data_IF_889004667312
#
_entry.id   IF_889004667312
#
_cell.length_a   1.000
_cell.length_b   1.000
_cell.length_c   1.000
_cell.angle_alpha   90.00
_cell.angle_beta   90.00
_cell.angle_gamma   90.00
#
_symmetry.space_group_name_H-M   'P 1'
#
loop_
_entity.id
_entity.type
_entity.pdbx_description
1 polymer ?
#
# COMPACT_ATOMS: atom_id res chain seq x y z
N UNK A 1 -10.21 -18.36 -18.04
CA UNK A 1 -9.34 -17.86 -17.25
C UNK A 1 -9.30 -17.09 -15.86
N UNK A 2 -9.01 -17.49 -15.04
CA UNK A 2 -8.89 -16.93 -13.69
C UNK A 2 -7.75 -15.87 -13.58
N UNK A 3 -8.52 -14.46 -13.70
CA UNK A 3 -7.53 -13.54 -13.76
C UNK A 3 -7.09 -13.55 -12.60
N UNK A 4 -5.29 -13.51 -12.73
CA UNK A 4 -4.21 -13.55 -11.83
C UNK A 4 -4.39 -11.57 -11.19
N UNK A 5 -5.19 -11.34 -10.08
CA UNK A 5 -4.89 -10.04 -9.52
C UNK A 5 -4.04 -8.93 -9.26
N UNK A 6 -2.27 -9.89 -9.20
CA UNK A 6 -1.33 -9.59 -8.79
C UNK A 6 -0.53 -9.27 -10.03
N UNK A 7 -1.25 -9.58 -11.27
CA UNK A 7 -0.66 -10.17 -12.49
C UNK A 7 -0.01 -8.09 -12.50
N UNK A 8 -1.03 -7.24 -12.87
CA UNK A 8 -0.38 -5.81 -13.04
C UNK A 8 0.22 -5.28 -12.09
N UNK A 9 -0.12 -5.61 -10.84
CA UNK A 9 1.16 -5.14 -9.43
C UNK A 9 2.01 -5.32 -10.01
N UNK A 10 2.70 -7.13 -10.93
CA UNK A 10 3.90 -7.16 -10.89
C UNK A 10 4.88 -6.63 -12.04
N UNK A 11 4.09 -5.85 -12.74
CA UNK A 11 4.76 -4.69 -13.98
C UNK A 11 5.12 -3.80 -13.15
N UNK A 12 4.68 -3.36 -11.30
CA UNK A 12 5.18 -2.27 -10.70
C UNK A 12 6.17 -2.93 -10.06
N UNK A 13 5.70 -3.72 -9.76
CA UNK A 13 6.78 -4.67 -8.31
C UNK A 13 7.03 -6.01 -9.00
N UNK A 14 8.04 -6.62 -9.47
CA UNK A 14 8.38 -7.93 -9.91
C UNK A 14 7.97 -8.67 -8.27
N UNK A 15 8.48 -8.54 -7.54
CA UNK A 15 8.07 -9.39 -6.15
C UNK A 15 6.51 -9.03 -5.63
N UNK A 16 6.02 -7.95 -5.88
CA UNK A 16 4.92 -8.43 -5.08
C UNK A 16 3.84 -9.82 -4.93
N UNK A 17 3.58 -10.05 -3.95
CA UNK A 17 3.43 -11.46 -3.03
C UNK A 17 2.10 -10.83 -2.31
N UNK A 18 0.61 -12.04 -2.21
CA UNK A 18 -0.25 -12.26 -1.34
C UNK A 18 0.68 -11.95 -0.03
N UNK A 19 0.24 -11.51 1.44
CA UNK A 19 0.49 -12.09 2.41
C UNK A 19 -0.86 -12.16 3.15
N UNK A 20 -1.83 -12.66 3.69
CA UNK A 20 -2.72 -12.47 4.21
C UNK A 20 -2.65 -12.47 5.80
N UNK A 21 -3.76 -11.86 6.37
CA UNK A 21 -3.99 -11.71 7.67
C UNK A 21 -5.10 -11.78 8.68
N UNK A 22 -5.49 -12.88 9.02
CA UNK A 22 -7.02 -13.09 9.28
C UNK A 22 -7.54 -13.30 8.35
N UNK A 23 -8.63 -12.33 8.35
CA UNK A 23 -9.45 -11.98 6.86
C UNK A 23 -8.41 -10.69 5.85
N UNK A 24 -8.10 -10.15 6.18
CA UNK A 24 -7.29 -9.33 5.39
C UNK A 24 -6.59 -9.96 4.06
N UNK A 25 -6.73 -9.37 3.04
CA UNK A 25 -5.93 -10.08 1.63
C UNK A 25 -4.94 -8.82 1.61
N UNK A 26 -4.10 -8.94 2.38
CA UNK A 26 -2.70 -8.38 1.91
C UNK A 26 -1.99 -8.25 1.07
N UNK A 27 -1.25 -7.18 0.37
CA UNK A 27 -0.20 -7.47 -0.84
C UNK A 27 0.58 -7.02 -0.13
N UNK A 28 2.42 -7.63 0.31
CA UNK A 28 3.75 -7.10 0.25
C UNK A 28 4.12 -6.33 -0.86
N UNK A 29 4.55 -5.72 -0.90
CA UNK A 29 5.80 -5.19 -2.24
C UNK A 29 6.81 -4.85 -1.23
N UNK A 30 7.86 -5.64 -1.66
CA UNK A 30 9.07 -5.26 -1.37
C UNK A 30 9.83 -4.32 -1.96
N UNK A 31 10.88 -3.31 -1.05
CA UNK A 31 11.79 -2.39 -2.51
C UNK A 31 11.01 -2.23 -3.30
N UNK A 32 9.65 -1.20 -3.04
CA UNK A 32 9.08 -0.08 -3.97
C UNK A 32 9.73 0.91 -4.10
N UNK A 33 9.86 1.24 -5.26
CA UNK A 33 10.32 2.54 -5.70
C UNK A 33 8.86 3.54 -5.96
N UNK A 34 9.23 4.75 -5.59
CA UNK A 34 8.02 6.00 -5.46
C UNK A 34 8.60 7.23 -5.56
N UNK A 35 7.53 8.32 -5.73
CA UNK A 35 8.35 9.61 -5.68
C UNK A 35 7.73 9.90 -4.45
N UNK A 36 8.42 10.50 -3.02
CA UNK A 36 7.95 11.39 -2.53
C UNK A 36 8.46 12.87 -2.09
N UNK A 37 7.71 13.69 -2.14
CA UNK A 37 8.17 15.55 -2.24
C UNK A 37 9.39 15.81 -3.13
N UNK A 38 8.79 14.81 -4.89
CA UNK A 38 9.99 14.79 -5.92
C UNK A 38 11.51 14.11 -5.81
N UNK A 39 11.60 13.55 -4.49
CA UNK A 39 12.22 12.86 -4.44
C UNK A 39 12.13 10.94 -4.62
N UNK A 40 12.87 10.62 -5.35
CA UNK A 40 12.85 9.21 -5.33
C UNK A 40 13.05 8.48 -4.01
N UNK A 41 12.09 7.45 -3.58
CA UNK A 41 12.33 6.55 -2.17
C UNK A 41 11.74 5.01 -2.75
N UNK A 42 12.66 4.46 -1.86
CA UNK A 42 12.45 2.90 -1.98
C UNK A 42 11.92 2.29 -0.79
N UNK A 43 11.30 1.41 -0.22
CA UNK A 43 10.45 1.27 0.93
C UNK A 43 9.45 0.04 0.75
N UNK A 44 9.62 -1.07 1.51
CA UNK A 44 8.28 -1.90 1.79
C UNK A 44 6.80 -1.20 1.87
N UNK A 45 6.03 -1.77 1.17
CA UNK A 45 5.13 -1.66 1.49
C UNK A 45 3.86 -2.67 1.40
N UNK A 46 2.88 -2.45 1.90
CA UNK A 46 2.06 -3.53 2.51
C UNK A 46 0.47 -2.37 1.91
N UNK A 47 -0.08 -3.37 0.83
CA UNK A 47 -1.47 -2.92 0.09
C UNK A 47 -2.66 -3.80 1.16
N UNK A 48 -3.45 -3.05 1.49
CA UNK A 48 -4.58 -3.98 2.00
C UNK A 48 -5.80 -3.46 1.07
N UNK A 49 -6.34 -3.92 0.33
CA UNK A 49 -7.79 -3.70 -0.86
C UNK A 49 -8.67 -3.75 0.42
N UNK A 50 -9.07 -3.82 1.42
CA UNK A 50 -10.27 -4.28 2.20
C UNK A 50 -10.22 -2.79 3.54
N UNK A 51 -11.70 -2.91 4.05
CA UNK A 51 -11.86 -2.40 5.25
C UNK A 51 -11.21 -2.57 6.45
N UNK A 52 -10.17 -1.15 6.75
CA UNK A 52 -9.31 -1.05 7.82
C UNK A 52 -9.18 0.12 8.55
N UNK A 53 -9.90 0.12 9.75
CA UNK A 53 -10.02 1.06 10.54
C UNK A 53 -11.02 2.19 10.15
N UNK A 54 -11.84 1.97 9.52
CA UNK A 54 -12.79 3.09 9.11
C UNK A 54 -12.52 3.42 7.58
N UNK A 55 -11.51 2.74 6.88
CA UNK A 55 -10.81 3.30 5.19
C UNK A 55 -11.01 1.99 4.91
N UNK A 56 -11.70 2.10 3.07
CA UNK A 56 -11.98 0.89 2.06
C UNK A 56 -10.63 0.40 1.85
N UNK A 57 -9.72 1.35 1.80
CA UNK A 57 -8.54 0.61 1.28
C UNK A 57 -6.95 1.38 2.25
N UNK A 58 -6.05 1.07 2.61
CA UNK A 58 -5.07 1.35 2.79
C UNK A 58 -3.53 0.87 2.43
N UNK A 59 -2.25 2.05 2.34
CA UNK A 59 -1.51 1.65 2.11
C UNK A 59 -0.81 1.99 3.23
N UNK A 60 0.63 0.96 3.38
CA UNK A 60 1.29 1.32 4.72
C UNK A 60 2.36 0.61 3.99
N UNK A 61 3.67 1.60 4.79
CA UNK A 61 5.18 1.84 4.89
C UNK A 61 6.18 1.10 5.83
N UNK A 62 6.99 0.90 5.76
CA UNK A 62 7.94 0.54 6.34
C UNK A 62 8.74 1.59 7.85
N UNK A 63 8.29 3.06 7.16
CA UNK A 63 8.69 3.73 7.81
C UNK A 63 7.62 5.10 7.45
N UNK A 64 7.71 5.68 8.38
CA UNK A 64 6.89 7.23 7.70
C UNK A 64 7.65 8.29 6.95
N UNK A 65 6.86 9.26 6.26
CA UNK A 65 7.57 10.10 5.28
C UNK A 65 7.35 11.65 5.68
N UNK A 66 7.80 12.35 7.21
CA UNK A 66 6.96 13.42 7.26
C UNK A 66 7.11 14.77 6.45
N UNK A 67 7.66 14.45 5.50
CA UNK A 67 7.91 15.40 4.15
C UNK A 67 6.56 15.73 3.90
N UNK A 68 5.72 14.50 3.51
CA UNK A 68 4.72 14.48 3.01
C UNK A 68 3.36 13.99 3.77
N UNK A 69 2.04 14.24 3.69
CA UNK A 69 0.85 13.37 4.56
C UNK A 69 1.30 13.73 5.88
N UNK A 70 -0.38 13.92 6.67
CA UNK A 70 -0.34 14.39 7.72
C UNK A 70 -1.29 12.77 8.89
N UNK A 71 -1.09 13.13 10.63
CA UNK A 71 -1.38 12.00 10.81
C UNK A 71 -1.09 10.64 10.15
N UNK A 72 0.49 10.59 10.52
CA UNK A 72 0.93 8.96 10.30
C UNK A 72 0.61 8.24 11.61
N UNK A 73 0.01 7.30 11.40
CA UNK A 73 -0.22 5.83 12.56
C UNK A 73 0.39 4.89 12.55
N UNK A 74 0.78 4.18 13.60
CA UNK A 74 1.47 2.86 13.58
C UNK A 74 0.33 1.65 13.82
N UNK A 75 0.94 0.81 12.70
CA UNK A 75 -0.34 -0.66 13.05
C UNK A 75 0.91 -1.77 13.25
N UNK A 76 0.84 -2.73 14.00
CA UNK A 76 1.45 -4.37 13.44
C UNK A 76 0.46 -5.00 12.94
N UNK A 77 1.33 -5.28 11.46
CA UNK A 77 0.90 -6.53 10.74
C UNK A 77 1.73 -7.56 10.30
N UNK A 78 0.90 -8.34 10.07
CA UNK A 78 2.20 -9.53 9.58
C UNK A 78 3.30 -9.67 11.27
N UNK A 79 3.28 -9.54 12.12
CA UNK A 79 4.19 -9.24 13.13
C UNK A 79 5.33 -8.27 12.83
N UNK A 80 5.04 -7.25 12.31
CA UNK A 80 5.94 -6.34 12.31
C UNK A 80 5.15 -4.99 12.24
N UNK A 81 5.94 -3.73 12.86
CA UNK A 81 5.23 -2.66 12.64
C UNK A 81 5.24 -1.99 11.14
N UNK A 82 4.38 -0.99 10.91
CA UNK A 82 3.94 -0.05 9.76
C UNK A 82 3.44 0.75 9.91
N UNK A 83 3.20 1.69 9.14
CA UNK A 83 3.23 3.17 8.86
C UNK A 83 2.24 3.82 8.27
N UNK A 84 1.05 4.41 8.31
CA UNK A 84 0.71 4.21 7.30
C UNK A 84 -0.35 6.35 7.36
N UNK A 85 -0.91 7.09 7.04
CA UNK A 85 -1.35 8.05 6.79
C UNK A 85 -2.45 8.09 6.45
N UNK A 86 -3.78 9.12 6.54
CA UNK A 86 -4.87 9.24 6.40
C UNK A 86 -5.26 9.84 5.30
N UNK A 87 -5.97 8.71 4.10
CA UNK A 87 -6.10 9.10 2.66
C UNK A 87 -7.61 7.95 2.57
N UNK A 88 -8.30 8.65 2.00
CA UNK A 88 -9.71 8.74 1.30
C UNK A 88 -9.89 8.70 -0.23
N UNK A 89 -11.28 8.20 0.09
CA UNK A 89 -11.84 8.29 -1.49
C UNK A 89 -10.87 7.26 -2.46
N UNK A 90 -10.05 5.91 -1.91
CA UNK A 90 -9.71 4.98 -3.23
C UNK A 90 -10.50 3.80 -3.33
N UNK A 91 -11.46 3.74 -3.99
CA UNK A 91 -12.50 2.62 -3.84
C UNK A 91 -11.43 1.01 -3.56
N UNK A 92 -12.28 -0.09 -2.98
CA UNK A 92 -11.81 -1.45 -2.73
C UNK A 92 -11.59 -2.36 -4.01
N UNK A 93 -12.64 -2.18 -4.89
CA UNK A 93 -13.74 -2.51 -6.39
C UNK A 93 -12.60 -2.25 -7.33
N UNK A 94 -11.61 -1.55 -7.04
CA UNK A 94 -10.35 -0.87 -7.93
C UNK A 94 -9.43 -2.32 -8.59
N UNK A 95 -8.83 -2.19 -9.78
CA UNK A 95 -7.57 -3.09 -9.74
C UNK A 95 -6.15 -2.74 -9.05
N UNK A 96 -5.71 -3.70 -8.15
CA UNK A 96 -4.65 -3.41 -7.10
C UNK A 96 -3.64 -2.42 -7.79
N UNK A 97 -3.37 -2.25 -8.09
CA UNK A 97 -1.93 -1.17 -9.19
C UNK A 97 -2.67 0.21 -9.02
N UNK A 98 -3.54 0.07 -9.63
CA UNK A 98 -4.71 1.51 -9.42
C UNK A 98 -4.59 2.31 -7.86
N UNK A 99 -5.37 1.26 -6.78
CA UNK A 99 -5.57 1.30 -5.83
C UNK A 99 -3.74 1.96 -4.89
N UNK A 100 -2.70 0.89 -5.32
CA UNK A 100 -1.34 1.27 -4.83
C UNK A 100 -0.97 3.06 -5.52
N UNK A 101 -0.86 3.30 -6.91
CA UNK A 101 -1.20 4.39 -7.60
C UNK A 101 -1.91 5.49 -6.85
N UNK A 102 -2.67 5.52 -6.71
CA UNK A 102 -3.61 6.51 -6.00
C UNK A 102 -3.18 6.70 -4.76
N UNK A 103 -2.70 5.90 -3.60
CA UNK A 103 -2.23 6.23 -2.50
C UNK A 103 -0.69 6.90 -2.64
N UNK A 104 -0.14 6.47 -3.87
CA UNK A 104 1.38 7.14 -4.21
C UNK A 104 1.33 8.30 -4.65
N UNK A 105 0.08 8.58 -5.61
CA UNK A 105 0.13 9.59 -5.85
C UNK A 105 0.22 11.06 -5.10
N UNK A 106 -0.40 11.29 -3.98
CA UNK A 106 -0.96 11.72 -2.63
C UNK A 106 0.75 12.49 -2.34
N UNK A 107 1.41 10.97 -2.30
CA UNK A 107 3.22 11.51 -1.73
C UNK A 107 4.24 12.63 -2.68
N UNK A 108 3.68 12.30 -4.12
CA UNK A 108 4.12 12.99 -4.73
C UNK A 108 4.55 14.68 -4.56
#
# INVERSE_FOLDING_TARGET
>A
MVDDPLRALRELNPEARSMPEGNLGLVFLPAQTFEVAGQRQTADLLLCPAELGGYQTRLFFDRPFPQRAANWTVHTLLGRSWHTFSWNGVQANQPLEQILLAHLAVLR
#
